data_IF_773459220899
#
_entry.id   IF_773459220899
#
_cell.length_a   1.000
_cell.length_b   1.000
_cell.length_c   1.000
_cell.angle_alpha   90.00
_cell.angle_beta   90.00
_cell.angle_gamma   90.00
#
_symmetry.space_group_name_H-M   'P 1'
#
loop_
_entity.id
_entity.type
_entity.pdbx_description
1 polymer ?
#
# COMPACT_ATOMS: atom_id res chain seq x y z
N UNK A 1 -189.80 -12.46 14.75
CA UNK A 1 -190.60 -11.64 14.51
C UNK A 1 -189.64 -10.31 13.80
N UNK A 2 -190.30 -9.16 13.29
CA UNK A 2 -191.18 -9.23 11.77
C UNK A 2 -191.12 -7.68 11.75
N UNK A 3 -191.27 -7.43 10.49
CA UNK A 3 -191.44 -6.15 9.87
C UNK A 3 -189.80 -5.61 9.42
N UNK A 4 -188.70 -4.77 8.90
CA UNK A 4 -188.92 -3.66 8.14
C UNK A 4 -188.75 -2.10 8.98
N UNK A 5 -188.14 -1.22 8.04
CA UNK A 5 -187.95 -0.48 7.44
C UNK A 5 -186.96 0.73 7.05
N UNK A 6 -185.90 1.38 6.49
CA UNK A 6 -184.92 1.16 5.60
C UNK A 6 -184.20 2.32 5.56
N UNK A 7 -182.93 2.32 5.29
CA UNK A 7 -181.67 3.59 4.55
C UNK A 7 -181.42 4.60 5.86
N UNK A 8 -180.04 4.22 6.10
CA UNK A 8 -179.07 4.10 4.97
C UNK A 8 -178.18 5.48 4.54
N UNK A 9 -177.38 6.34 4.89
CA UNK A 9 -175.60 6.29 5.56
C UNK A 9 -174.61 6.16 4.69
N UNK A 10 -173.62 7.48 5.17
CA UNK A 10 -172.59 7.39 3.85
C UNK A 10 -171.78 8.40 4.24
N UNK A 11 -171.60 9.80 4.92
CA UNK A 11 -170.41 10.85 4.96
C UNK A 11 -169.80 10.92 5.96
N UNK A 12 -170.25 10.33 7.25
CA UNK A 12 -169.05 10.23 8.34
C UNK A 12 -168.13 9.66 8.09
N UNK A 13 -167.64 8.38 7.69
CA UNK A 13 -166.66 7.35 7.43
C UNK A 13 -165.67 8.15 6.63
N UNK A 14 -165.86 8.90 5.71
CA UNK A 14 -165.10 9.71 4.40
C UNK A 14 -164.23 10.61 5.43
N UNK A 15 -164.61 11.65 6.33
CA UNK A 15 -164.30 12.71 7.16
C UNK A 15 -163.09 11.72 7.88
N UNK A 16 -162.80 10.90 8.17
CA UNK A 16 -161.59 9.77 9.35
C UNK A 16 -160.72 9.72 8.21
N UNK A 17 -160.96 9.53 7.09
CA UNK A 17 -159.96 8.80 6.08
C UNK A 17 -158.96 9.92 5.87
N UNK A 18 -160.22 10.92 4.82
CA UNK A 18 -159.45 12.66 5.02
C UNK A 18 -158.32 12.95 6.42
N UNK A 19 -159.00 12.73 7.41
CA UNK A 19 -157.89 13.29 8.54
C UNK A 19 -156.38 12.42 8.49
N UNK A 20 -156.91 11.09 8.46
CA UNK A 20 -155.63 9.97 8.99
C UNK A 20 -154.63 10.57 7.11
N UNK A 21 -155.86 11.16 6.40
CA UNK A 21 -154.34 11.46 4.88
C UNK A 21 -153.69 12.84 4.80
N UNK A 22 -154.35 13.41 6.15
CA UNK A 22 -153.88 14.69 6.25
C UNK A 22 -152.85 14.80 7.54
N UNK A 23 -152.80 13.91 8.67
CA UNK A 23 -152.21 13.86 9.58
C UNK A 23 -150.96 12.74 8.78
N UNK A 24 -151.38 11.57 7.81
CA UNK A 24 -150.19 11.32 6.99
C UNK A 24 -149.36 12.21 6.50
N UNK A 25 -149.53 12.84 5.46
CA UNK A 25 -148.95 14.52 5.02
C UNK A 25 -148.81 14.98 5.85
N UNK A 26 -149.12 15.60 6.81
CA UNK A 26 -148.06 16.33 8.12
C UNK A 26 -147.06 15.25 8.35
N UNK A 27 -147.17 14.00 8.33
CA UNK A 27 -145.60 13.24 8.97
C UNK A 27 -144.94 13.21 8.19
N UNK A 28 -145.32 13.00 6.71
CA UNK A 28 -144.82 13.24 5.44
C UNK A 28 -143.78 14.28 5.36
N UNK A 29 -144.16 15.12 5.39
CA UNK A 29 -143.57 16.82 4.73
C UNK A 29 -142.90 16.95 6.51
N UNK A 30 -143.45 16.77 7.75
CA UNK A 30 -142.70 16.39 8.81
C UNK A 30 -141.34 15.65 9.04
N UNK A 31 -141.04 14.69 8.13
CA UNK A 31 -140.15 13.25 7.92
C UNK A 31 -139.23 14.32 6.90
N UNK A 32 -139.56 14.52 5.40
CA UNK A 32 -138.99 15.41 4.46
C UNK A 32 -138.40 16.62 4.99
N UNK A 33 -139.29 17.47 5.80
CA UNK A 33 -138.62 18.36 6.70
C UNK A 33 -137.35 18.06 7.60
N UNK A 34 -136.85 17.29 8.16
CA UNK A 34 -136.12 16.73 8.83
C UNK A 34 -135.11 16.21 8.22
N UNK A 35 -135.82 15.33 7.10
CA UNK A 35 -134.30 14.00 5.79
C UNK A 35 -133.70 15.58 5.05
N UNK A 36 -134.77 16.77 4.61
CA UNK A 36 -134.02 18.12 3.82
C UNK A 36 -132.85 19.14 4.78
N UNK A 37 -133.51 18.89 6.08
CA UNK A 37 -132.37 18.88 7.04
C UNK A 37 -130.94 18.56 7.59
N UNK A 38 -131.56 17.44 7.26
CA UNK A 38 -130.17 16.36 7.27
C UNK A 38 -129.35 16.07 6.39
N UNK A 39 -130.09 16.09 5.19
CA UNK A 39 -129.47 16.03 4.10
C UNK A 39 -128.45 17.48 3.58
N UNK A 40 -129.18 18.51 3.76
CA UNK A 40 -128.49 19.64 4.43
C UNK A 40 -127.33 20.10 4.78
N UNK A 41 -127.47 19.38 6.18
CA UNK A 41 -126.14 18.89 6.86
C UNK A 41 -125.00 18.68 6.44
N UNK A 42 -125.59 17.31 5.88
CA UNK A 42 -124.65 16.45 5.13
C UNK A 42 -123.76 16.47 4.04
N UNK A 43 -124.85 17.89 3.26
CA UNK A 43 -124.18 18.43 1.85
C UNK A 43 -123.26 19.44 2.38
N UNK A 44 -123.79 19.70 3.31
CA UNK A 44 -122.55 21.19 3.80
C UNK A 44 -121.44 20.45 4.31
N UNK A 45 -121.34 19.56 5.28
CA UNK A 45 -120.12 18.84 5.69
C UNK A 45 -119.37 18.29 4.31
N UNK A 46 -120.04 17.45 3.51
CA UNK A 46 -119.34 17.12 1.49
C UNK A 46 -118.91 18.71 1.16
N UNK A 47 -119.78 19.67 0.94
CA UNK A 47 -118.66 20.60 0.59
C UNK A 47 -117.32 21.36 1.32
N UNK A 48 -117.93 21.74 2.85
CA UNK A 48 -116.89 21.67 3.58
C UNK A 48 -115.55 20.99 3.37
N UNK A 49 -116.12 19.30 3.27
CA UNK A 49 -114.91 18.72 3.17
C UNK A 49 -114.11 18.72 1.67
N UNK A 50 -115.04 18.59 1.12
CA UNK A 50 -114.40 18.87 -0.92
C UNK A 50 -113.77 20.10 -0.61
N UNK A 51 -113.94 20.99 -0.51
CA UNK A 51 -113.10 22.18 -0.02
C UNK A 51 -111.68 22.29 0.81
N UNK A 52 -111.84 21.58 1.50
CA UNK A 52 -110.55 21.31 2.44
C UNK A 52 -109.64 20.39 1.94
N UNK A 53 -110.18 19.51 0.84
CA UNK A 53 -109.46 18.61 0.22
C UNK A 53 -108.74 19.02 -0.95
N UNK A 54 -109.41 19.49 -1.96
CA UNK A 54 -109.28 20.57 -2.72
C UNK A 54 -108.26 21.91 -2.84
N UNK A 55 -108.36 22.11 -1.13
CA UNK A 55 -106.98 23.39 -0.96
C UNK A 55 -106.21 22.55 -0.60
N UNK A 56 -105.74 21.28 0.06
CA UNK A 56 -104.83 20.75 0.33
C UNK A 56 -104.39 19.82 -1.05
N UNK A 57 -104.72 19.73 -1.80
CA UNK A 57 -104.53 19.13 -2.86
C UNK A 57 -103.80 20.39 -3.78
N UNK A 58 -104.30 21.20 -4.14
CA UNK A 58 -103.36 22.41 -4.16
C UNK A 58 -102.44 22.78 -3.99
N UNK A 59 -102.39 23.24 -2.58
CA UNK A 59 -101.15 23.10 -1.70
C UNK A 59 -100.21 22.44 -1.88
N UNK A 60 -100.42 21.11 -2.12
CA UNK A 60 -99.37 20.07 -2.26
C UNK A 60 -98.58 20.03 -3.86
N UNK A 61 -100.02 20.61 -4.79
CA UNK A 61 -99.68 20.70 -6.25
C UNK A 61 -98.49 22.03 -6.39
N UNK A 62 -99.05 22.70 -5.60
CA UNK A 62 -98.18 23.73 -5.83
C UNK A 62 -96.27 23.94 -5.14
N UNK A 63 -96.74 23.07 -4.27
CA UNK A 63 -95.16 22.44 -3.34
C UNK A 63 -94.47 21.78 -4.24
N UNK A 64 -95.18 20.67 -5.11
CA UNK A 64 -95.03 19.92 -5.81
C UNK A 64 -94.12 20.73 -7.08
N UNK A 65 -94.90 21.78 -7.84
CA UNK A 65 -94.34 22.33 -9.36
C UNK A 65 -93.17 23.48 -8.29
N UNK A 66 -93.36 24.27 -7.28
CA UNK A 66 -92.04 24.92 -7.01
C UNK A 66 -90.83 23.94 -7.29
N UNK A 67 -90.58 22.75 -6.33
CA UNK A 67 -89.42 21.82 -6.67
C UNK A 67 -89.26 21.14 -7.48
N UNK A 68 -90.44 20.74 -8.44
CA UNK A 68 -89.54 20.41 -9.70
C UNK A 68 -89.06 21.38 -10.56
N UNK A 69 -89.70 22.71 -10.35
CA UNK A 69 -88.94 23.87 -10.74
C UNK A 69 -87.88 24.17 -10.80
N UNK A 70 -87.13 23.79 -8.94
CA UNK A 70 -86.28 24.16 -8.63
C UNK A 70 -85.54 22.43 -9.21
N UNK A 71 -85.91 21.69 -9.66
CA UNK A 71 -84.80 20.48 -10.26
C UNK A 71 -84.56 20.62 -11.36
N UNK A 72 -85.41 21.32 -12.39
CA UNK A 72 -85.17 21.90 -13.64
C UNK A 72 -84.06 22.74 -13.87
N UNK A 73 -84.37 24.07 -13.03
CA UNK A 73 -83.03 24.82 -13.06
C UNK A 73 -81.67 24.27 -12.58
N UNK A 74 -81.87 23.51 -11.78
CA UNK A 74 -80.82 22.73 -11.42
C UNK A 74 -79.69 21.53 -12.45
N UNK A 75 -80.99 20.95 -13.00
CA UNK A 75 -80.30 20.05 -14.16
C UNK A 75 -80.08 21.07 -15.43
N UNK A 76 -80.37 21.99 -15.78
CA UNK A 76 -80.10 22.67 -16.70
C UNK A 76 -79.14 23.32 -16.26
N UNK A 77 -78.34 23.84 -14.85
CA UNK A 77 -77.23 24.64 -14.18
C UNK A 77 -76.15 23.50 -14.30
N UNK A 78 -76.75 22.01 -14.05
CA UNK A 78 -75.38 20.84 -13.97
C UNK A 78 -75.26 20.45 -15.99
N UNK A 79 -76.45 20.67 -16.64
CA UNK A 79 -76.51 20.25 -17.90
C UNK A 79 -74.99 21.14 -18.83
N UNK A 80 -75.53 22.52 -18.47
CA UNK A 80 -74.38 23.89 -18.93
C UNK A 80 -72.85 23.68 -18.69
N UNK A 81 -72.81 23.87 -17.03
CA UNK A 81 -71.38 22.70 -15.98
C UNK A 81 -70.91 21.79 -16.99
N UNK A 82 -71.99 20.18 -17.40
CA UNK A 82 -71.33 19.40 -18.58
C UNK A 82 -70.48 19.67 -19.38
N UNK A 83 -71.37 20.43 -20.35
CA UNK A 83 -70.74 21.43 -21.81
C UNK A 83 -69.93 22.04 -21.54
N UNK A 84 -69.79 22.83 -20.69
CA UNK A 84 -68.77 23.74 -20.50
C UNK A 84 -67.02 22.99 -20.04
N UNK A 85 -67.20 21.96 -19.28
CA UNK A 85 -66.55 21.33 -18.85
C UNK A 85 -65.90 19.89 -20.17
N UNK A 86 -67.08 19.68 -20.72
CA UNK A 86 -66.19 18.98 -22.00
C UNK A 86 -65.96 19.68 -23.29
N UNK A 87 -66.37 20.95 -23.28
CA UNK A 87 -65.34 22.10 -24.50
C UNK A 87 -63.96 22.36 -23.49
N UNK A 88 -63.96 22.56 -21.82
CA UNK A 88 -62.45 22.77 -21.93
C UNK A 88 -61.66 21.24 -21.47
N UNK A 89 -62.28 20.60 -21.69
CA UNK A 89 -61.45 18.57 -21.77
C UNK A 89 -60.93 18.62 -23.12
N UNK A 90 -62.13 19.30 -24.51
CA UNK A 90 -61.71 19.07 -25.86
C UNK A 90 -60.58 19.92 -26.32
N UNK A 91 -60.36 21.35 -25.27
CA UNK A 91 -59.70 22.05 -25.88
C UNK A 91 -58.19 22.05 -25.13
N UNK A 92 -57.99 21.64 -23.98
CA UNK A 92 -57.22 21.24 -23.05
C UNK A 92 -56.16 19.95 -24.08
N UNK A 93 -57.36 18.66 -24.83
CA UNK A 93 -56.88 17.37 -25.37
C UNK A 93 -55.82 18.17 -26.55
N UNK A 94 -56.64 18.93 -26.93
CA UNK A 94 -56.32 19.26 -28.83
C UNK A 94 -55.38 20.51 -28.50
N UNK A 95 -55.09 21.34 -27.68
CA UNK A 95 -53.82 21.87 -27.21
C UNK A 95 -52.86 21.29 -27.16
N UNK A 96 -53.20 19.87 -26.13
CA UNK A 96 -51.66 19.11 -25.89
C UNK A 96 -51.17 18.24 -26.78
N UNK A 97 -52.12 17.53 -27.61
CA UNK A 97 -52.08 17.60 -28.85
C UNK A 97 -51.11 17.92 -29.88
N UNK A 98 -51.75 19.41 -30.20
CA UNK A 98 -50.57 20.09 -30.78
C UNK A 98 -49.42 20.42 -30.48
N UNK A 99 -49.22 20.61 -29.28
CA UNK A 99 -47.68 20.32 -28.15
C UNK A 99 -46.97 19.60 -28.63
N UNK A 100 -47.26 17.97 -28.45
CA UNK A 100 -46.62 17.13 -28.84
C UNK A 100 -46.59 17.27 -29.80
N UNK A 101 -47.52 17.25 -31.35
CA UNK A 101 -47.30 17.37 -32.57
C UNK A 101 -46.25 18.64 -32.89
N UNK A 102 -46.29 19.53 -32.64
CA UNK A 102 -44.98 20.22 -32.51
C UNK A 102 -43.55 19.89 -32.17
N UNK A 103 -43.83 19.04 -30.89
CA UNK A 103 -42.47 18.35 -30.51
C UNK A 103 -42.08 17.34 -31.33
N UNK A 104 -42.82 16.51 -32.13
CA UNK A 104 -42.49 16.03 -32.70
C UNK A 104 -41.72 16.14 -34.23
N UNK A 105 -42.33 16.94 -34.96
CA UNK A 105 -42.09 18.06 -36.09
C UNK A 105 -40.80 18.21 -35.38
N UNK A 106 -39.84 19.10 -34.53
CA UNK A 106 -38.99 19.67 -33.74
C UNK A 106 -37.79 18.48 -33.96
N UNK A 107 -38.32 17.23 -33.90
CA UNK A 107 -37.35 16.17 -33.01
C UNK A 107 -37.15 15.31 -34.78
N UNK A 108 -37.71 15.05 -35.89
CA UNK A 108 -38.03 14.78 -36.89
C UNK A 108 -36.98 15.77 -37.95
N UNK A 109 -37.15 16.96 -37.77
CA UNK A 109 -36.41 17.98 -37.84
C UNK A 109 -34.73 17.62 -37.98
N UNK A 110 -34.47 17.59 -36.27
CA UNK A 110 -33.19 17.56 -35.80
C UNK A 110 -32.38 15.69 -36.13
N UNK A 111 -33.04 14.77 -36.29
CA UNK A 111 -33.03 13.90 -36.59
C UNK A 111 -32.82 14.03 -38.42
N UNK A 112 -33.17 14.47 -39.07
CA UNK A 112 -32.99 14.67 -40.87
C UNK A 112 -31.84 15.53 -40.97
N UNK A 113 -31.62 16.53 -40.18
CA UNK A 113 -30.43 17.30 -40.07
C UNK A 113 -28.82 16.77 -39.59
N UNK A 114 -29.04 15.55 -38.57
CA UNK A 114 -28.10 14.87 -38.48
C UNK A 114 -27.89 13.87 -39.34
N UNK A 115 -28.88 13.14 -40.16
CA UNK A 115 -28.79 11.94 -40.98
C UNK A 115 -27.91 12.17 -41.96
N UNK A 116 -28.51 13.96 -42.46
CA UNK A 116 -27.71 14.40 -43.41
C UNK A 116 -26.26 14.44 -43.40
N UNK A 117 -25.70 15.25 -42.20
CA UNK A 117 -24.36 15.25 -41.83
C UNK A 117 -23.79 14.58 -41.70
N UNK A 118 -24.61 12.76 -41.26
CA UNK A 118 -24.00 11.72 -41.07
C UNK A 118 -23.88 10.76 -42.64
N UNK A 119 -24.39 10.98 -43.46
CA UNK A 119 -23.92 10.65 -45.09
C UNK A 119 -23.25 11.40 -45.41
N UNK A 120 -23.05 12.85 -45.23
CA UNK A 120 -21.89 13.90 -46.08
C UNK A 120 -20.49 13.28 -45.14
N UNK A 121 -20.45 12.91 -43.85
CA UNK A 121 -19.13 12.31 -43.37
C UNK A 121 -19.24 10.88 -43.78
N UNK A 122 -20.06 10.24 -43.85
CA UNK A 122 -19.53 8.59 -44.55
C UNK A 122 -19.13 8.75 -45.81
N UNK A 123 -19.42 9.58 -46.72
CA UNK A 123 -19.17 10.41 -48.01
C UNK A 123 -17.80 10.77 -48.00
N UNK A 124 -17.14 11.02 -47.31
CA UNK A 124 -15.63 12.08 -47.20
C UNK A 124 -14.95 10.81 -46.64
N UNK A 125 -15.70 10.18 -45.69
CA UNK A 125 -14.93 9.14 -45.23
C UNK A 125 -14.67 7.86 -45.75
N UNK A 126 -15.39 7.71 -47.11
CA UNK A 126 -15.27 6.84 -48.38
C UNK A 126 -13.66 7.33 -49.26
N UNK A 127 -13.86 8.63 -49.51
CA UNK A 127 -13.42 9.16 -50.26
C UNK A 127 -12.01 9.03 -49.57
N UNK A 128 -11.70 9.39 -48.68
CA UNK A 128 -10.15 9.55 -47.18
C UNK A 128 -9.81 7.82 -47.60
N UNK A 129 -10.79 6.86 -47.15
CA UNK A 129 -10.42 5.53 -47.31
C UNK A 129 -9.41 5.38 -48.64
N UNK A 130 -10.50 5.94 -49.63
CA UNK A 130 -9.58 5.75 -51.49
C UNK A 130 -8.32 6.10 -51.73
N UNK A 131 -8.40 7.53 -50.83
CA UNK A 131 -6.78 7.86 -51.02
C UNK A 131 -6.05 6.78 -50.07
N UNK A 132 -5.91 6.73 -48.53
CA UNK A 132 -5.33 5.65 -48.14
C UNK A 132 -5.24 4.63 -48.44
N UNK A 133 -5.79 3.82 -49.83
CA UNK A 133 -5.70 2.72 -50.58
C UNK A 133 -4.85 3.20 -51.69
N UNK A 134 -4.38 3.89 -52.44
CA UNK A 134 -3.83 4.93 -53.38
C UNK A 134 -2.62 5.53 -52.78
N UNK A 135 -2.02 6.23 -51.86
CA UNK A 135 -1.36 7.01 -51.45
C UNK A 135 -0.18 5.87 -51.27
N UNK A 136 -0.33 4.36 -50.98
CA UNK A 136 1.10 3.76 -50.78
C UNK A 136 2.10 3.46 -52.49
N UNK A 137 0.88 3.47 -53.57
CA UNK A 137 0.80 2.92 -54.36
C UNK A 137 1.43 4.10 -55.29
N UNK A 138 0.87 5.20 -54.50
CA UNK A 138 1.86 6.62 -55.39
C UNK A 138 3.02 6.93 -54.95
N UNK A 139 2.99 6.52 -53.47
CA UNK A 139 4.28 7.09 -53.09
C UNK A 139 5.35 5.86 -53.25
N UNK A 140 5.07 4.66 -53.59
CA UNK A 140 6.22 3.68 -54.37
C UNK A 140 6.46 4.10 -55.75
N UNK A 141 5.52 4.21 -57.11
CA UNK A 141 5.49 4.90 -58.09
C UNK A 141 6.69 5.70 -57.60
N UNK A 142 6.39 7.29 -57.12
CA UNK A 142 7.35 8.35 -56.77
C UNK A 142 9.14 7.64 -56.22
N UNK A 143 8.85 6.84 -55.32
CA UNK A 143 10.25 6.06 -55.08
C UNK A 143 10.91 5.47 -56.31
N UNK A 144 9.96 4.79 -57.10
CA UNK A 144 10.90 3.97 -58.54
C UNK A 144 10.89 4.84 -58.86
N UNK A 145 10.16 6.13 -59.42
CA UNK A 145 10.76 7.12 -60.86
C UNK A 145 12.08 7.41 -59.86
N UNK A 146 12.36 8.27 -58.72
CA UNK A 146 13.42 8.06 -57.92
C UNK A 146 14.82 7.15 -58.46
N UNK A 147 14.42 6.41 -58.34
CA UNK A 147 15.70 5.10 -58.23
C UNK A 147 16.41 4.96 -59.40
N UNK A 148 15.09 4.76 -60.64
CA UNK A 148 15.38 4.85 -62.00
C UNK A 148 16.19 6.49 -62.58
N UNK A 149 15.66 7.20 -61.75
CA UNK A 149 16.28 9.01 -62.76
C UNK A 149 17.66 9.11 -61.62
N UNK A 150 17.75 8.10 -60.37
CA UNK A 150 19.42 8.40 -59.88
C UNK A 150 20.30 7.23 -60.57
N UNK A 151 19.48 6.24 -61.24
CA UNK A 151 20.34 4.86 -61.82
C UNK A 151 21.00 5.62 -62.90
N UNK A 152 20.09 6.46 -63.76
CA UNK A 152 20.11 6.81 -65.19
C UNK A 152 21.32 7.97 -64.65
N UNK A 153 21.34 8.75 -64.03
CA UNK A 153 22.17 9.88 -63.81
C UNK A 153 23.36 9.20 -63.90
N UNK A 154 23.80 8.64 -62.83
CA UNK A 154 24.94 7.22 -62.28
C UNK A 154 26.08 6.87 -63.73
N UNK A 155 24.67 6.00 -64.44
CA UNK A 155 25.00 5.77 -65.63
C UNK A 155 25.62 6.61 -66.71
N UNK A 156 25.17 7.49 -66.87
CA UNK A 156 25.76 8.73 -67.43
C UNK A 156 26.98 9.43 -67.25
N UNK A 157 27.07 9.29 -66.02
CA UNK A 157 28.14 10.00 -65.36
C UNK A 157 29.21 8.94 -65.93
N UNK A 158 29.21 7.43 -65.39
CA UNK A 158 30.22 6.69 -65.82
C UNK A 158 30.25 7.16 -67.40
N UNK A 159 29.30 6.85 -68.05
CA UNK A 159 29.62 6.89 -69.95
C UNK A 159 30.65 8.36 -69.95
N UNK A 160 29.92 9.44 -69.75
CA UNK A 160 31.44 10.44 -69.67
C UNK A 160 32.20 10.12 -69.21
N UNK A 161 32.73 10.06 -68.08
CA UNK A 161 33.71 9.66 -67.64
C UNK A 161 34.52 8.69 -68.54
N UNK A 162 34.21 7.72 -69.18
CA UNK A 162 34.43 6.67 -70.24
C UNK A 162 34.83 6.90 -71.56
N UNK A 163 34.18 8.37 -72.12
CA UNK A 163 34.43 8.97 -73.29
C UNK A 163 35.80 9.89 -73.08
N UNK A 164 35.57 10.61 -71.43
CA UNK A 164 36.68 11.50 -71.62
C UNK A 164 37.96 10.90 -71.19
N UNK A 165 38.01 9.58 -70.32
CA UNK A 165 39.48 9.11 -70.95
C UNK A 165 39.83 8.50 -71.71
N UNK A 166 38.77 8.54 -73.13
CA UNK A 166 39.42 8.03 -74.83
C UNK A 166 39.55 9.31 -74.92
N UNK A 167 38.84 10.06 -75.08
CA UNK A 167 39.15 11.74 -75.76
C UNK A 167 41.16 11.94 -74.94
N UNK A 168 41.08 11.77 -73.67
CA UNK A 168 42.34 12.37 -73.20
C UNK A 168 43.51 11.32 -74.14
N UNK A 169 43.10 10.12 -73.82
CA UNK A 169 43.93 9.11 -73.97
C UNK A 169 44.47 9.60 -75.79
N UNK A 170 43.29 9.78 -76.68
CA UNK A 170 43.41 10.05 -78.37
C UNK A 170 44.33 11.35 -78.22
N UNK A 171 44.19 12.24 -77.23
CA UNK A 171 44.68 13.69 -77.38
C UNK A 171 46.28 13.12 -76.79
N UNK A 172 46.56 12.97 -76.39
CA UNK A 172 47.80 12.46 -75.98
C UNK A 172 48.71 12.02 -77.13
N UNK A 173 47.88 10.77 -77.98
CA UNK A 173 48.62 9.82 -78.93
C UNK A 173 48.40 10.80 -80.29
N UNK A 174 47.97 11.71 -80.39
CA UNK A 174 47.71 13.13 -81.57
C UNK A 174 49.06 13.55 -81.26
N UNK A 175 48.76 14.23 -80.25
CA UNK A 175 49.88 15.53 -79.36
C UNK A 175 51.21 15.03 -79.61
N UNK A 176 51.87 13.78 -79.16
CA UNK A 176 52.91 12.79 -79.52
C UNK A 176 52.99 12.72 -81.01
N UNK A 177 52.26 12.06 -81.98
CA UNK A 177 52.97 11.95 -83.22
C UNK A 177 53.15 13.26 -83.82
N UNK A 178 51.93 14.58 -83.74
CA UNK A 178 52.95 15.80 -83.81
C UNK A 178 53.92 16.07 -83.39
N UNK A 179 54.29 16.03 -82.37
CA UNK A 179 55.30 16.23 -81.43
C UNK A 179 57.08 15.32 -82.58
N UNK A 180 56.56 14.45 -82.86
CA UNK A 180 57.46 13.21 -83.53
C UNK A 180 57.31 13.77 -85.12
N UNK A 181 56.71 14.15 -85.65
CA UNK A 181 56.68 14.89 -87.60
C UNK A 181 57.21 16.37 -87.07
N UNK A 182 56.90 16.86 -86.22
CA UNK A 182 58.14 18.10 -85.85
C UNK A 182 59.16 18.09 -85.55
N UNK A 183 59.66 17.28 -84.78
CA UNK A 183 61.34 16.73 -84.19
C UNK A 183 61.75 16.26 -86.09
N UNK A 184 61.01 15.05 -86.35
CA UNK A 184 61.80 14.70 -87.72
C UNK A 184 61.83 16.09 -88.84
N UNK A 185 61.06 16.86 -88.87
CA UNK A 185 61.34 18.14 -89.73
C UNK A 185 62.46 18.95 -89.29
N UNK A 186 62.37 18.83 -88.04
CA UNK A 186 63.62 19.71 -87.13
C UNK A 186 65.07 19.51 -87.72
N UNK A 187 64.96 17.96 -87.50
CA UNK A 187 66.07 16.79 -88.21
C UNK A 187 66.28 17.11 -89.67
N UNK A 188 65.41 17.11 -90.46
CA UNK A 188 66.13 17.56 -91.69
C UNK A 188 66.54 18.42 -92.06
N UNK A 189 65.47 20.07 -91.77
CA UNK A 189 65.82 20.79 -91.69
C UNK A 189 67.19 20.96 -91.38
N UNK A 190 68.04 21.43 -90.00
CA UNK A 190 68.98 20.75 -89.49
C UNK A 190 70.12 20.50 -90.58
N UNK A 191 69.69 18.90 -91.09
CA UNK A 191 70.58 18.26 -91.93
C UNK A 191 70.89 18.89 -93.11
N UNK A 192 69.72 19.56 -94.13
CA UNK A 192 69.84 20.36 -95.32
C UNK A 192 70.94 21.75 -95.02
N UNK A 193 70.75 22.42 -94.11
CA UNK A 193 71.24 23.56 -93.34
C UNK A 193 72.55 22.82 -93.83
N UNK A 194 73.24 22.36 -92.78
CA UNK A 194 74.61 21.88 -92.61
C UNK A 194 75.50 20.74 -94.36
N UNK A 195 74.42 20.87 -95.36
CA UNK A 195 75.00 20.52 -96.43
C UNK A 195 75.34 21.64 -97.15
N UNK A 196 74.42 22.95 -96.61
CA UNK A 196 74.78 23.77 -97.51
C UNK A 196 75.69 24.97 -97.20
N UNK A 197 76.22 24.52 -96.20
CA UNK A 197 77.67 24.73 -95.68
C UNK A 197 78.64 24.86 -96.57
N UNK A 198 79.75 25.47 -96.50
CA UNK A 198 81.44 25.07 -97.21
C UNK A 198 81.79 23.99 -96.67
N UNK A 199 82.99 23.58 -96.89
CA UNK A 199 84.20 22.69 -96.24
C UNK A 199 84.76 23.13 -95.26
N UNK A 200 84.62 24.76 -95.09
CA UNK A 200 85.88 24.92 -93.91
C UNK A 200 84.56 24.77 -92.81
N UNK A 201 83.63 25.35 -92.66
CA UNK A 201 82.24 25.52 -91.96
C UNK A 201 81.85 24.31 -91.66
N UNK A 202 81.90 23.43 -92.77
CA UNK A 202 81.58 21.64 -92.45
C UNK A 202 82.13 20.73 -91.47
N UNK A 203 83.87 21.28 -91.73
CA UNK A 203 84.36 20.85 -91.16
C UNK A 203 84.68 21.59 -89.47
N UNK A 204 84.70 22.43 -89.38
CA UNK A 204 84.23 23.46 -88.21
C UNK A 204 83.38 22.53 -87.02
N UNK A 205 82.24 22.76 -87.85
CA UNK A 205 80.95 21.89 -87.31
C UNK A 205 81.06 20.38 -86.93
N UNK A 206 81.90 20.35 -87.25
CA UNK A 206 82.18 18.17 -87.01
C UNK A 206 83.18 18.46 -85.64
N UNK A 207 84.02 19.34 -85.57
CA UNK A 207 84.57 19.51 -84.63
C UNK A 207 84.04 19.91 -83.50
N UNK A 208 83.25 21.23 -83.98
CA UNK A 208 82.06 21.61 -82.29
C UNK A 208 81.17 20.53 -82.17
N UNK A 209 80.86 19.50 -83.05
CA UNK A 209 80.29 18.51 -82.46
C UNK A 209 80.80 17.39 -81.67
N UNK A 210 82.10 17.65 -81.76
CA UNK A 210 82.81 16.67 -81.17
C UNK A 210 83.71 17.27 -79.96
N UNK A 211 83.57 18.47 -79.91
CA UNK A 211 83.82 19.21 -78.78
C UNK A 211 82.66 19.53 -77.68
N UNK A 212 81.58 19.23 -78.33
CA UNK A 212 79.98 19.89 -77.17
C UNK A 212 79.76 18.06 -76.85
N UNK A 213 80.22 17.04 -78.31
CA UNK A 213 79.80 15.72 -76.82
C UNK A 213 81.15 15.55 -75.82
N UNK A 214 82.26 15.78 -76.25
CA UNK A 214 83.22 15.90 -75.03
C UNK A 214 83.10 16.53 -73.88
N UNK A 215 82.88 17.72 -74.11
CA UNK A 215 82.00 18.63 -72.78
C UNK A 215 80.70 17.93 -72.73
N UNK A 216 80.08 17.36 -73.25
CA UNK A 216 78.97 17.16 -72.48
C UNK A 216 79.08 15.81 -71.71
N UNK A 217 80.21 14.61 -71.97
CA UNK A 217 80.82 14.04 -71.26
C UNK A 217 81.13 14.50 -69.69
N UNK A 218 81.97 15.32 -69.38
CA UNK A 218 82.98 16.05 -68.63
C UNK A 218 81.80 16.83 -67.92
N UNK A 219 80.72 17.49 -68.46
CA UNK A 219 79.30 17.55 -67.64
C UNK A 219 78.72 16.86 -66.96
N UNK A 220 78.38 15.54 -67.62
CA UNK A 220 77.42 14.29 -66.97
C UNK A 220 78.85 14.15 -65.91
N UNK A 221 79.81 14.08 -65.82
CA UNK A 221 81.06 13.31 -64.69
C UNK A 221 80.94 14.23 -63.75
N UNK A 222 81.16 15.83 -64.15
CA UNK A 222 81.03 16.83 -62.89
C UNK A 222 79.81 16.35 -62.22
N UNK A 223 78.60 16.54 -63.00
CA UNK A 223 77.48 16.28 -62.50
C UNK A 223 76.89 15.13 -61.74
N UNK A 224 77.70 13.88 -62.03
CA UNK A 224 77.52 13.17 -61.63
C UNK A 224 78.72 12.53 -59.93
N UNK A 225 79.57 13.29 -59.90
CA UNK A 225 80.10 13.15 -59.20
C UNK A 225 79.77 14.29 -58.05
N UNK A 226 79.12 15.82 -58.29
CA UNK A 226 78.30 16.42 -57.67
C UNK A 226 77.21 15.98 -56.80
N UNK A 227 76.57 15.25 -57.76
CA UNK A 227 75.81 14.01 -56.78
C UNK A 227 76.15 13.08 -55.75
N UNK A 228 77.19 12.48 -55.99
CA UNK A 228 78.17 11.84 -55.07
C UNK A 228 78.27 12.35 -54.04
N UNK A 229 79.19 13.84 -54.21
CA UNK A 229 79.56 14.14 -52.70
C UNK A 229 78.23 15.30 -52.36
N UNK A 230 77.21 15.06 -52.67
CA UNK A 230 75.95 15.99 -52.18
C UNK A 230 75.41 14.64 -51.47
N UNK A 231 75.53 13.44 -51.78
CA UNK A 231 74.94 12.14 -51.42
C UNK A 231 75.84 12.04 -49.89
N UNK A 232 77.32 12.11 -50.37
CA UNK A 232 78.64 11.64 -49.16
C UNK A 232 78.58 13.07 -48.21
N UNK A 233 77.83 14.23 -48.59
CA UNK A 233 77.69 15.22 -47.61
C UNK A 233 76.61 15.14 -46.99
N UNK A 234 75.25 14.61 -47.03
CA UNK A 234 73.89 13.76 -46.79
C UNK A 234 74.38 13.29 -45.59
N UNK A 235 75.11 11.68 -46.22
CA UNK A 235 75.39 10.60 -45.56
C UNK A 235 76.51 10.92 -44.10
N UNK A 236 77.30 12.51 -44.26
CA UNK A 236 77.98 12.82 -42.96
C UNK A 236 77.21 13.38 -42.63
N UNK A 237 76.41 14.19 -42.90
CA UNK A 237 75.48 15.05 -42.44
C UNK A 237 74.44 14.24 -41.20
N UNK A 238 74.34 13.40 -41.90
CA UNK A 238 73.52 12.12 -40.85
C UNK A 238 74.38 11.31 -40.27
N UNK A 239 75.37 11.11 -40.42
CA UNK A 239 76.38 10.44 -39.27
C UNK A 239 77.10 11.44 -38.26
N UNK A 240 76.86 12.58 -38.25
CA UNK A 240 77.17 13.56 -37.46
C UNK A 240 76.00 13.70 -36.23
N UNK A 241 75.20 13.55 -36.98
CA UNK A 241 73.87 13.78 -36.46
C UNK A 241 73.25 12.89 -35.60
N UNK A 242 73.56 11.81 -35.86
CA UNK A 242 73.64 10.10 -35.47
C UNK A 242 74.69 10.37 -33.83
N UNK A 243 76.10 10.77 -34.06
CA UNK A 243 77.29 10.64 -33.50
C UNK A 243 76.56 11.72 -31.87
N UNK A 244 76.21 12.88 -32.58
CA UNK A 244 75.74 14.01 -31.74
C UNK A 244 74.67 13.60 -30.87
N UNK A 245 73.63 12.83 -31.38
CA UNK A 245 72.72 12.24 -30.43
C UNK A 245 73.04 10.79 -29.59
N UNK A 246 74.00 9.84 -30.23
CA UNK A 246 74.47 9.15 -29.55
C UNK A 246 75.40 9.31 -28.71
N UNK A 247 76.01 10.55 -28.74
CA UNK A 247 76.91 11.31 -27.21
C UNK A 247 75.57 11.83 -26.33
N UNK A 248 74.61 12.52 -27.09
CA UNK A 248 73.67 13.03 -25.86
C UNK A 248 73.22 11.54 -25.26
N UNK A 249 72.50 10.28 -25.62
CA UNK A 249 71.90 9.36 -25.11
C UNK A 249 72.98 8.55 -24.10
N UNK A 250 74.26 8.30 -24.63
CA UNK A 250 75.45 8.08 -23.78
C UNK A 250 75.52 8.68 -22.59
N UNK A 251 75.38 10.49 -22.59
CA UNK A 251 76.00 11.24 -21.82
C UNK A 251 74.30 11.01 -20.78
N UNK A 252 73.16 11.13 -20.76
CA UNK A 252 71.86 10.81 -20.50
C UNK A 252 72.13 9.61 -19.76
N UNK A 253 72.49 8.13 -20.39
CA UNK A 253 72.49 6.93 -19.54
C UNK A 253 73.70 7.34 -18.75
N UNK A 254 74.94 7.52 -18.98
CA UNK A 254 76.12 7.76 -17.81
C UNK A 254 75.62 8.53 -16.16
N UNK A 255 74.60 9.88 -16.67
CA UNK A 255 74.05 10.38 -15.43
C UNK A 255 72.79 9.32 -15.00
N UNK A 256 72.14 8.47 -15.48
CA UNK A 256 71.32 7.60 -14.91
C UNK A 256 71.66 6.87 -14.38
N UNK A 257 73.24 5.97 -14.83
CA UNK A 257 73.97 4.90 -14.15
C UNK A 257 75.05 5.61 -12.74
N UNK A 258 75.34 6.71 -12.87
CA UNK A 258 75.19 7.81 -11.78
C UNK A 258 74.65 7.99 -10.54
N UNK A 259 73.36 8.11 -10.84
CA UNK A 259 71.49 8.16 -9.97
C UNK A 259 71.47 6.69 -9.44
N UNK A 260 71.24 5.76 -10.42
CA UNK A 260 71.05 4.43 -10.13
C UNK A 260 72.37 3.84 -9.06
N UNK A 261 73.63 4.33 -9.31
CA UNK A 261 74.69 4.13 -8.41
C UNK A 261 74.51 4.53 -7.11
N UNK A 262 73.83 5.87 -6.85
CA UNK A 262 73.76 5.99 -5.54
C UNK A 262 72.52 5.64 -5.00
N UNK A 263 70.95 5.52 -5.77
CA UNK A 263 70.31 4.85 -5.31
C UNK A 263 70.54 3.62 -4.95
N UNK A 264 71.08 2.84 -5.48
CA UNK A 264 71.47 1.63 -5.16
C UNK A 264 72.66 1.33 -3.38
N UNK A 265 73.41 2.42 -3.58
CA UNK A 265 73.57 2.82 -2.17
C UNK A 265 73.51 2.96 -0.91
N UNK A 266 72.16 3.76 -1.56
CA UNK A 266 70.90 4.64 -0.32
C UNK A 266 69.98 3.03 -0.20
N UNK A 267 70.17 1.93 -0.86
CA UNK A 267 68.96 0.55 -0.50
C UNK A 267 69.86 -0.22 0.23
N UNK A 268 70.86 -0.44 0.10
CA UNK A 268 71.88 -0.80 0.77
C UNK A 268 72.07 -0.27 2.24
N UNK A 269 72.03 0.95 2.11
CA UNK A 269 72.55 1.46 3.75
C UNK A 269 71.07 1.52 4.61
N UNK A 270 69.88 1.26 3.57
CA UNK A 270 68.54 1.06 4.16
C UNK A 270 68.15 -0.30 4.68
N UNK A 271 68.59 -1.24 3.78
CA UNK A 271 68.28 -2.70 3.58
C UNK A 271 69.68 -2.84 5.31
N UNK A 272 70.95 -2.24 5.64
CA UNK A 272 71.82 -2.35 6.34
C UNK A 272 70.75 -1.97 7.70
N UNK A 273 70.29 -0.89 7.71
CA UNK A 273 69.62 -0.29 8.89
C UNK A 273 68.27 -0.82 9.17
N UNK A 274 67.65 -1.45 8.56
CA UNK A 274 66.40 -2.69 8.25
C UNK A 274 66.97 -3.54 8.98
N UNK A 275 68.09 -4.44 8.56
CA UNK A 275 68.61 -5.90 9.25
C UNK A 275 68.90 -5.44 10.82
N UNK A 276 69.85 -4.27 11.06
CA UNK A 276 70.05 -3.95 12.72
C UNK A 276 69.06 -3.98 12.97
N UNK A 277 67.75 -3.07 12.66
CA UNK A 277 66.34 -3.01 13.56
C UNK A 277 65.63 -4.15 14.03
N UNK A 278 65.71 -5.01 12.83
CA UNK A 278 65.22 -7.10 12.80
C UNK A 278 65.68 -7.50 13.88
N UNK A 279 66.99 -7.21 14.05
CA UNK A 279 67.86 -7.86 14.68
C UNK A 279 67.44 -7.13 16.57
N UNK A 280 67.81 -6.28 16.42
CA UNK A 280 67.07 -5.24 17.51
C UNK A 280 65.88 -6.39 17.90
N UNK A 281 64.87 -6.11 17.14
CA UNK A 281 63.14 -6.65 17.40
C UNK A 281 62.96 -8.06 17.84
N UNK A 282 63.86 -8.85 17.41
CA UNK A 282 64.03 -10.03 17.33
C UNK A 282 64.65 -10.74 18.64
N UNK A 283 65.49 -10.05 19.34
CA UNK A 283 66.52 -9.29 20.73
C UNK A 283 65.72 -9.42 21.49
N UNK A 284 64.88 -8.29 21.41
CA UNK A 284 63.50 -7.78 22.45
C UNK A 284 62.87 -8.27 22.61
N UNK A 285 62.02 -9.55 21.09
CA UNK A 285 60.83 -10.23 21.26
C UNK A 285 61.53 -11.70 22.19
N UNK A 286 62.43 -11.94 22.09
CA UNK A 286 63.17 -12.97 23.02
C UNK A 286 63.06 -12.38 23.92
N UNK A 287 63.88 -11.17 24.72
CA UNK A 287 63.64 -11.19 26.31
C UNK A 287 61.72 -11.13 26.65
N UNK A 288 61.14 -10.13 25.82
CA UNK A 288 59.53 -10.08 26.28
C UNK A 288 59.11 -11.53 26.84
N UNK A 289 59.46 -12.74 25.65
CA UNK A 289 59.05 -14.19 25.96
C UNK A 289 59.59 -14.37 27.00
N UNK A 290 60.75 -14.24 27.43
CA UNK A 290 61.73 -15.09 28.56
C UNK A 290 60.59 -13.73 29.96
N UNK A 291 60.93 -13.13 29.90
CA UNK A 291 60.00 -11.89 31.10
C UNK A 291 58.81 -12.62 31.13
N UNK A 292 58.03 -12.77 30.10
CA UNK A 292 56.25 -13.16 30.17
C UNK A 292 56.53 -15.14 30.58
N UNK A 293 57.48 -15.47 30.51
CA UNK A 293 57.53 -17.08 30.54
C UNK A 293 57.80 -17.09 32.27
N UNK A 294 58.79 -16.15 33.12
CA UNK A 294 58.95 -16.22 34.38
C UNK A 294 57.96 -15.50 34.84
N UNK A 295 56.83 -14.66 34.44
CA UNK A 295 55.79 -14.15 35.20
C UNK A 295 54.54 -15.16 35.22
N UNK A 296 54.72 -15.70 33.50
CA UNK A 296 53.49 -16.83 33.71
C UNK A 296 53.87 -17.95 34.73
N UNK A 297 55.32 -18.18 34.94
CA UNK A 297 55.51 -19.86 35.62
C UNK A 297 55.23 -18.99 37.41
N UNK A 298 55.43 -17.64 37.94
CA UNK A 298 54.97 -17.06 38.70
C UNK A 298 53.64 -17.08 39.16
N UNK A 299 52.96 -16.71 38.20
CA UNK A 299 51.36 -16.87 38.74
C UNK A 299 50.88 -18.10 38.53
N UNK A 300 51.79 -19.08 37.72
CA UNK A 300 51.15 -20.70 38.38
C UNK A 300 51.94 -21.60 39.16
N UNK A 301 52.43 -20.74 40.26
CA UNK A 301 52.81 -20.77 41.62
C UNK A 301 51.49 -20.57 42.33
N UNK A 302 51.35 -19.49 42.17
CA UNK A 302 49.98 -18.82 43.22
C UNK A 302 48.85 -19.49 42.44
N UNK A 303 48.63 -19.88 41.78
CA UNK A 303 47.39 -20.50 41.06
C UNK A 303 47.07 -22.03 42.30
N UNK A 304 48.60 -22.71 42.12
CA UNK A 304 48.47 -23.96 42.08
C UNK A 304 48.47 -24.03 43.74
N UNK A 305 49.22 -22.74 44.55
CA UNK A 305 48.85 -22.16 46.08
C UNK A 305 47.40 -22.24 46.69
N UNK A 306 46.67 -21.25 45.82
CA UNK A 306 44.86 -21.24 45.95
C UNK A 306 44.24 -22.41 45.40
N UNK A 307 44.85 -23.10 44.39
CA UNK A 307 44.31 -24.09 44.33
C UNK A 307 44.03 -25.60 45.61
N UNK A 308 45.21 -25.50 45.84
CA UNK A 308 45.22 -26.68 47.73
C UNK A 308 44.50 -25.65 48.27
N UNK A 309 44.55 -24.08 48.41
CA UNK A 309 43.66 -23.85 49.35
C UNK A 309 41.90 -23.81 49.19
N UNK A 310 41.31 -23.77 48.13
CA UNK A 310 40.06 -24.24 47.64
C UNK A 310 40.16 -25.73 47.78
N UNK A 311 41.15 -26.26 47.67
CA UNK A 311 40.84 -28.35 48.26
C UNK A 311 40.71 -28.36 49.45
N UNK A 312 41.23 -27.47 50.31
CA UNK A 312 40.95 -27.65 51.72
C UNK A 312 39.75 -27.04 52.05
N UNK A 313 39.32 -25.81 51.50
CA UNK A 313 37.81 -25.34 51.66
C UNK A 313 36.68 -26.92 51.29
N UNK A 314 36.65 -27.17 50.07
CA UNK A 314 36.08 -28.21 49.85
C UNK A 314 35.81 -29.29 50.59
N UNK A 315 36.55 -29.64 51.59
CA UNK A 315 36.85 -30.69 52.47
C UNK A 315 36.36 -30.30 53.49
N UNK A 316 36.54 -28.86 54.21
CA UNK A 316 35.64 -28.60 55.25
C UNK A 316 33.72 -28.39 54.72
N UNK A 317 34.02 -27.80 53.46
CA UNK A 317 32.37 -27.71 52.87
C UNK A 317 31.59 -28.79 53.20
N UNK A 318 32.57 -30.28 52.52
CA UNK A 318 32.03 -31.38 52.42
C UNK A 318 31.47 -31.57 54.35
N UNK A 319 32.59 -31.50 54.97
CA UNK A 319 32.67 -31.86 56.51
C UNK A 319 30.91 -31.51 57.17
N UNK A 320 30.90 -30.00 56.52
CA UNK A 320 29.84 -28.92 57.52
C UNK A 320 28.60 -29.98 56.43
N UNK A 321 28.38 -30.15 55.02
CA UNK A 321 27.47 -30.70 54.23
C UNK A 321 26.94 -32.36 54.81
N UNK A 322 27.57 -32.99 56.06
CA UNK A 322 27.53 -34.03 56.11
C UNK A 322 27.23 -33.88 57.35
N UNK A 323 27.78 -33.13 58.37
CA UNK A 323 26.95 -32.68 59.92
C UNK A 323 25.23 -32.42 59.70
N UNK A 324 25.27 -31.31 58.59
CA UNK A 324 24.45 -30.34 57.85
C UNK A 324 23.03 -31.83 57.64
N UNK A 325 23.47 -32.64 56.39
CA UNK A 325 22.26 -33.70 56.61
C UNK A 325 22.11 -34.52 58.09
N UNK A 326 22.88 -35.04 58.76
CA UNK A 326 22.79 -35.67 59.88
C UNK A 326 21.70 -34.78 61.16
N UNK A 327 21.78 -33.60 60.84
CA UNK A 327 21.13 -32.57 61.53
C UNK A 327 19.47 -32.69 61.28
N UNK A 328 19.32 -32.72 59.80
CA UNK A 328 18.25 -32.61 59.15
C UNK A 328 17.51 -34.22 58.83
N UNK A 329 18.03 -35.33 59.09
CA UNK A 329 17.60 -36.73 59.38
C UNK A 329 17.26 -37.03 60.87
N UNK A 330 17.92 -35.94 61.77
CA UNK A 330 17.37 -36.00 63.18
C UNK A 330 16.37 -35.33 63.52
N UNK A 331 16.14 -34.63 63.01
CA UNK A 331 14.78 -33.42 62.90
C UNK A 331 13.68 -34.70 62.04
N UNK A 332 13.76 -35.09 60.96
CA UNK A 332 12.83 -35.85 60.06
C UNK A 332 12.48 -36.70 60.94
N UNK A 333 13.41 -37.62 61.85
CA UNK A 333 12.82 -38.80 62.79
C UNK A 333 11.97 -38.02 64.14
N UNK A 334 12.71 -36.72 64.66
CA UNK A 334 11.71 -36.32 65.58
C UNK A 334 10.15 -35.90 65.31
N UNK A 335 10.21 -35.59 63.53
CA UNK A 335 8.97 -34.70 63.26
C UNK A 335 7.30 -36.39 62.78
N UNK A 336 8.46 -37.48 62.64
CA UNK A 336 8.07 -38.34 62.02
C UNK A 336 7.14 -39.23 64.09
N UNK A 337 8.27 -39.15 64.45
CA UNK A 337 7.74 -39.37 66.15
C UNK A 337 6.86 -38.52 66.64
N UNK A 338 6.52 -37.39 66.16
CA UNK A 338 5.32 -36.37 66.35
C UNK A 338 4.01 -37.01 65.68
N UNK A 339 4.23 -37.04 64.45
CA UNK A 339 3.13 -37.43 63.68
C UNK A 339 2.44 -38.87 64.05
N UNK A 340 3.34 -39.84 64.62
CA UNK A 340 2.63 -40.78 65.14
C UNK A 340 1.65 -40.64 66.26
N UNK A 341 2.62 -39.99 67.37
CA UNK A 341 1.89 -39.93 68.34
C UNK A 341 0.73 -38.91 68.31
N UNK A 342 0.36 -37.98 67.68
CA UNK A 342 -0.64 -37.14 66.93
C UNK A 342 -1.76 -38.30 66.10
N UNK A 343 -1.40 -38.84 65.46
CA UNK A 343 -2.49 -39.95 65.09
C UNK A 343 -2.69 -41.14 66.18
N UNK A 344 -2.24 -41.26 67.47
CA UNK A 344 -2.82 -42.10 68.35
C UNK A 344 -3.78 -41.24 69.09
N UNK A 345 -3.54 -39.71 69.38
CA UNK A 345 -4.52 -39.24 70.10
C UNK A 345 -5.40 -39.21 69.32
N UNK A 346 -6.00 -39.23 68.01
CA UNK A 346 -6.76 -38.91 66.89
C UNK A 346 -7.08 -40.49 67.50
N UNK A 347 -6.61 -41.55 67.10
CA UNK A 347 -7.76 -42.66 67.26
C UNK A 347 -8.21 -42.89 68.89
N UNK A 348 -7.26 -42.62 69.46
CA UNK A 348 -8.18 -42.47 71.11
C UNK A 348 -9.15 -41.54 71.07
N UNK A 349 -9.03 -40.31 70.18
CA UNK A 349 -10.57 -39.79 70.24
C UNK A 349 -11.89 -40.20 69.18
N UNK A 350 -11.35 -40.89 68.64
CA UNK A 350 -12.60 -42.13 67.72
C UNK A 350 -13.05 -42.68 68.53
N UNK A 351 -11.79 -43.70 69.16
CA UNK A 351 -12.56 -44.89 70.03
C UNK A 351 -13.67 -44.27 71.22
N UNK A 352 -13.51 -43.34 71.50
CA UNK A 352 -13.99 -43.23 73.23
C UNK A 352 -15.20 -42.64 72.65
N UNK A 353 -15.21 -41.61 71.59
CA UNK A 353 -16.95 -41.27 70.59
C UNK A 353 -17.60 -42.32 70.72
N UNK A 354 -17.05 -43.67 69.80
CA UNK A 354 -17.67 -44.46 69.33
C UNK A 354 -18.26 -45.14 70.94
N UNK A 355 -17.65 -45.54 71.99
CA UNK A 355 -18.19 -46.17 73.08
C UNK A 355 -19.60 -44.82 73.52
N UNK A 356 -19.21 -43.67 73.84
CA UNK A 356 -20.05 -43.19 73.74
C UNK A 356 -21.37 -42.84 73.09
N UNK A 357 -21.55 -43.24 71.89
CA UNK A 357 -22.53 -43.62 70.77
C UNK A 357 -23.37 -44.67 71.39
N UNK A 358 -22.37 -45.93 71.68
CA UNK A 358 -22.85 -46.94 71.63
C UNK A 358 -23.60 -47.05 73.64
N UNK A 359 -23.27 -46.17 74.36
CA UNK A 359 -23.80 -46.23 75.57
C UNK A 359 -24.92 -44.94 75.90
N UNK A 360 -25.37 -44.14 75.14
CA UNK A 360 -26.26 -43.54 74.20
C UNK A 360 -27.19 -44.22 74.14
N UNK A 361 -27.05 -45.29 72.81
CA UNK A 361 -28.21 -46.17 72.53
C UNK A 361 -29.01 -47.26 73.06
N UNK A 362 -27.91 -47.57 74.05
CA UNK A 362 -28.07 -48.82 75.12
C UNK A 362 -29.15 -48.15 76.25
N UNK A 363 -28.90 -46.49 76.42
CA UNK A 363 -30.24 -45.54 77.72
C UNK A 363 -31.61 -45.45 76.63
N UNK A 364 -31.77 -45.45 75.51
CA UNK A 364 -32.44 -45.35 74.94
C UNK A 364 -33.76 -46.63 74.86
N UNK A 365 -33.48 -47.92 74.54
CA UNK A 365 -34.00 -48.69 74.93
C UNK A 365 -34.66 -49.36 76.44
N UNK A 366 -33.60 -48.84 77.09
CA UNK A 366 -34.06 -48.42 78.63
C UNK A 366 -35.31 -48.25 79.26
N UNK A 367 -35.70 -47.09 78.11
CA UNK A 367 -36.80 -45.64 77.88
C UNK A 367 -37.63 -46.57 77.63
N UNK A 368 -38.18 -47.26 77.18
CA UNK A 368 -39.00 -47.88 76.07
C UNK A 368 -39.72 -49.07 76.73
N UNK A 369 -38.87 -49.85 78.11
CA UNK A 369 -39.18 -51.23 78.52
C UNK A 369 -40.24 -50.78 80.35
N UNK A 370 -40.59 -49.81 80.28
CA UNK A 370 -42.10 -49.88 81.19
C UNK A 370 -41.54 -49.27 82.85
N UNK A 371 -40.00 -49.84 82.98
CA UNK A 371 -39.88 -49.50 84.21
C UNK A 371 -39.24 -48.18 84.71
N UNK A 372 -39.84 -46.98 84.77
CA UNK A 372 -39.38 -46.10 85.55
C UNK A 372 -39.18 -45.75 87.21
N UNK A 373 -37.91 -46.00 88.04
CA UNK A 373 -37.85 -44.82 88.89
C UNK A 373 -37.32 -43.82 88.81
N UNK A 374 -37.39 -42.65 89.44
CA UNK A 374 -36.73 -41.49 88.96
C UNK A 374 -35.87 -41.02 89.65
N UNK A 375 -33.89 -40.93 88.94
CA UNK A 375 -32.67 -40.82 89.48
C UNK A 375 -32.85 -39.68 90.41
N UNK A 376 -32.41 -39.32 91.52
CA UNK A 376 -32.15 -38.12 92.08
C UNK A 376 -30.66 -38.30 93.23
N UNK A 377 -29.76 -37.21 92.33
CA UNK A 377 -28.86 -36.13 92.46
C UNK A 377 -27.91 -36.78 93.61
N UNK A 378 -26.89 -37.01 93.68
CA UNK A 378 -25.82 -37.17 94.85
C UNK A 378 -24.76 -36.14 93.71
N UNK A 379 -23.91 -34.96 94.59
CA UNK A 379 -23.51 -34.65 95.51
C UNK A 379 -23.09 -35.22 96.96
N UNK A 380 -22.01 -35.96 96.33
CA UNK A 380 -21.06 -36.26 97.19
C UNK A 380 -19.01 -35.73 96.58
N UNK A 381 -18.59 -35.01 97.39
CA UNK A 381 -18.21 -33.87 98.29
C UNK A 381 -16.73 -33.88 98.07
N UNK A 382 -16.19 -32.70 98.97
CA UNK A 382 -14.45 -32.81 99.19
C UNK A 382 -13.92 -33.51 100.23
N UNK A 383 -12.72 -33.67 99.87
CA UNK A 383 -11.79 -33.79 100.84
C UNK A 383 -10.09 -34.37 99.86
N UNK A 384 -9.35 -33.85 100.98
CA UNK A 384 -8.05 -33.16 100.20
C UNK A 384 -6.55 -34.61 100.48
N UNK A 385 -5.09 -33.55 99.35
CA UNK A 385 -4.43 -34.47 99.69
C UNK A 385 -3.97 -35.00 98.38
N UNK A 386 -2.85 -35.20 97.79
CA UNK A 386 -1.93 -33.91 97.44
C UNK A 386 -0.77 -33.82 96.24
N UNK A 387 -0.22 -33.16 95.98
CA UNK A 387 0.73 -32.25 94.75
C UNK A 387 1.02 -33.33 94.09
N UNK A 388 0.56 -33.59 92.40
CA UNK A 388 1.08 -34.07 91.51
C UNK A 388 1.56 -32.66 90.27
N UNK A 389 2.76 -32.61 89.77
CA UNK A 389 3.65 -31.73 89.01
C UNK A 389 3.36 -32.68 87.52
N UNK A 390 2.59 -32.21 86.25
CA UNK A 390 1.39 -31.54 85.73
C UNK A 390 1.73 -32.91 84.82
N UNK A 391 0.13 -33.26 84.63
CA UNK A 391 0.02 -34.41 83.43
C UNK A 391 -0.78 -33.74 82.81
N UNK A 392 -0.17 -34.17 81.10
CA UNK A 392 -0.19 -33.44 80.15
C UNK A 392 -1.97 -33.81 79.73
N UNK A 393 -1.97 -34.63 79.75
CA UNK A 393 -3.50 -35.52 79.16
C UNK A 393 -4.99 -34.62 80.21
N UNK A 394 -4.98 -34.22 81.53
CA UNK A 394 -5.65 -33.48 82.08
C UNK A 394 -6.03 -32.04 82.17
N UNK A 395 -4.92 -31.14 81.16
CA UNK A 395 -5.09 -29.43 80.75
C UNK A 395 -6.08 -29.11 80.37
N UNK A 396 -6.65 -28.64 80.41
CA UNK A 396 -7.65 -27.54 79.28
C UNK A 396 -6.95 -27.25 77.69
N UNK A 397 -7.61 -26.80 76.95
CA UNK A 397 -7.12 -25.95 76.04
C UNK A 397 -6.27 -24.82 76.03
N UNK A 398 -6.75 -24.43 76.70
CA UNK A 398 -6.05 -22.78 76.50
C UNK A 398 -4.69 -22.76 77.59
N UNK A 399 -4.57 -23.86 78.46
CA UNK A 399 -3.34 -23.95 79.15
C UNK A 399 -2.25 -24.78 78.38
N UNK A 400 -2.82 -25.72 77.51
CA UNK A 400 -1.64 -26.39 76.11
C UNK A 400 -1.73 -25.14 75.41
N UNK A 401 -1.88 -24.91 74.90
CA UNK A 401 -1.90 -23.23 73.85
C UNK A 401 -0.60 -22.70 74.37
N UNK A 402 -0.51 -22.22 75.40
CA UNK A 402 -0.11 -21.69 76.14
C UNK A 402 1.68 -22.22 76.21
N UNK A 403 1.54 -23.19 76.59
CA UNK A 403 2.85 -23.31 76.74
C UNK A 403 3.20 -24.32 75.13
N UNK A 404 2.51 -24.18 73.94
CA UNK A 404 2.98 -24.77 72.88
C UNK A 404 3.62 -23.42 72.09
N UNK A 405 2.75 -22.45 72.39
CA UNK A 405 3.67 -20.98 72.05
C UNK A 405 4.78 -20.45 72.79
N UNK A 406 4.96 -20.75 73.93
CA UNK A 406 6.11 -20.79 75.02
C UNK A 406 7.32 -21.54 73.98
N UNK A 407 7.17 -22.55 73.88
CA UNK A 407 8.03 -23.79 72.92
C UNK A 407 8.16 -22.85 71.21
N UNK A 408 7.61 -22.60 70.29
CA UNK A 408 7.82 -21.80 69.31
C UNK A 408 8.40 -20.72 70.03
N UNK A 409 8.23 -19.61 70.61
CA UNK A 409 9.28 -18.28 71.01
C UNK A 409 10.69 -19.08 71.38
N UNK A 410 10.78 -20.02 72.21
CA UNK A 410 12.14 -20.71 72.34
C UNK A 410 12.88 -21.17 71.36
N UNK A 411 12.74 -22.07 70.40
CA UNK A 411 13.14 -22.71 69.28
C UNK A 411 13.61 -21.30 68.21
N UNK A 412 12.75 -20.23 68.08
CA UNK A 412 12.98 -19.34 67.17
C UNK A 412 14.17 -18.28 67.51
N UNK A 413 14.42 -18.03 68.55
CA UNK A 413 15.56 -17.36 69.21
C UNK A 413 16.84 -17.97 69.23
N UNK A 414 17.38 -18.89 68.14
CA UNK A 414 18.66 -19.57 68.16
C UNK A 414 19.47 -19.23 66.55
N UNK A 415 18.79 -18.12 65.81
CA UNK A 415 18.99 -18.00 64.72
C UNK A 415 20.01 -17.06 63.70
N UNK A 416 20.36 -15.92 65.41
CA UNK A 416 20.59 -14.42 64.66
C UNK A 416 22.05 -14.19 65.43
N UNK A 417 22.89 -14.94 65.80
CA UNK A 417 24.53 -15.25 66.23
C UNK A 417 25.64 -15.85 65.53
N UNK A 418 26.23 -15.15 64.34
CA UNK A 418 27.55 -15.83 63.72
C UNK A 418 27.75 -14.68 62.43
N UNK A 419 28.16 -14.21 62.37
CA UNK A 419 30.14 -14.01 62.22
C UNK A 419 29.94 -12.38 61.21
N UNK A 420 31.47 -12.50 62.20
CA UNK A 420 32.33 -10.87 61.17
C UNK A 420 33.42 -11.26 60.92
N UNK A 421 34.15 -10.37 60.14
CA UNK A 421 35.84 -9.96 59.80
C UNK A 421 36.18 -11.03 58.82
N UNK A 422 36.88 -10.42 58.08
CA UNK A 422 37.80 -10.68 56.88
C UNK A 422 38.26 -9.36 56.25
N UNK A 423 39.08 -8.20 56.28
CA UNK A 423 40.24 -7.79 56.39
C UNK A 423 41.42 -8.83 55.26
N UNK A 424 42.70 -7.93 54.79
CA UNK A 424 43.07 -7.07 54.73
C UNK A 424 44.29 -6.93 53.60
N UNK A 425 45.22 -5.86 53.91
CA UNK A 425 45.76 -5.64 52.26
C UNK A 425 45.28 -5.02 51.55
N UNK A 426 45.61 -3.81 50.73
CA UNK A 426 47.29 -2.53 50.81
C UNK A 426 48.21 -2.56 50.62
N UNK A 427 49.05 -1.58 50.18
CA UNK A 427 50.32 -1.28 49.52
C UNK A 427 50.55 -1.56 48.16
N UNK A 428 50.86 -0.21 47.46
CA UNK A 428 52.05 0.45 47.20
C UNK A 428 52.35 -0.13 45.83
N UNK A 429 52.85 0.99 44.72
CA UNK A 429 53.93 2.08 44.83
C UNK A 429 55.13 2.16 44.76
N UNK A 430 55.78 2.67 43.65
CA UNK A 430 57.21 2.81 43.74
C UNK A 430 57.28 3.92 42.42
N UNK A 431 58.15 4.96 42.24
CA UNK A 431 58.14 5.97 41.75
C UNK A 431 59.39 6.42 41.75
N UNK A 432 59.50 7.61 40.66
CA UNK A 432 61.36 7.59 40.45
C UNK A 432 62.17 6.95 39.49
N UNK A 433 63.03 7.51 38.91
CA UNK A 433 63.61 9.29 38.95
C UNK A 433 64.04 9.41 37.68
N UNK A 434 64.55 10.94 37.63
CA UNK A 434 64.97 11.77 36.08
C UNK A 434 65.97 11.16 35.33
N UNK A 435 66.28 11.70 34.34
CA UNK A 435 66.74 13.21 33.94
C UNK A 435 66.78 13.61 32.31
N UNK A 436 66.37 14.50 32.41
CA UNK A 436 66.75 15.62 31.15
C UNK A 436 67.65 15.15 29.57
N UNK A 437 67.38 15.50 28.51
CA UNK A 437 67.94 16.57 27.60
C UNK A 437 66.79 16.51 26.11
N UNK A 438 66.14 17.56 26.25
CA UNK A 438 66.65 18.56 25.56
C UNK A 438 67.04 18.51 24.31
N UNK A 439 66.27 19.09 22.93
CA UNK A 439 66.29 20.45 22.03
C UNK A 439 65.37 20.83 21.45
N UNK A 440 65.33 21.81 20.88
CA UNK A 440 64.27 23.05 20.29
C UNK A 440 63.91 21.94 18.33
N UNK A 441 63.22 22.57 17.37
CA UNK A 441 61.64 23.15 17.65
C UNK A 441 61.30 23.69 16.67
N UNK A 442 59.82 23.80 16.86
CA UNK A 442 58.86 24.28 15.44
C UNK A 442 59.11 24.20 14.08
N UNK A 443 58.44 23.50 13.52
CA UNK A 443 57.40 24.02 12.52
C UNK A 443 57.30 23.79 10.75
N UNK A 444 56.52 24.35 10.12
CA UNK A 444 55.96 24.02 9.63
C UNK A 444 55.71 23.51 7.86
N UNK A 445 55.03 23.09 7.18
CA UNK A 445 54.72 22.55 5.74
C UNK A 445 54.76 23.48 4.84
N UNK A 446 55.78 24.02 4.50
CA UNK A 446 55.26 25.11 3.10
C UNK A 446 56.20 24.70 1.94
N UNK A 447 54.89 24.47 1.08
CA UNK A 447 55.43 23.99 -0.34
C UNK A 447 55.49 24.74 -1.58
N UNK A 448 56.53 25.20 -1.87
CA UNK A 448 56.99 26.14 -2.76
C UNK A 448 57.26 25.35 -4.10
N UNK A 449 56.18 24.74 -4.93
CA UNK A 449 56.18 24.41 -6.21
C UNK A 449 57.09 26.36 -6.91
N UNK A 450 57.95 26.45 -7.74
CA UNK A 450 58.29 27.46 -8.09
C UNK A 450 58.48 26.77 -9.84
N UNK A 451 58.16 27.83 -10.74
CA UNK A 451 58.30 27.53 -11.80
C UNK A 451 58.93 26.44 -13.04
N UNK A 452 58.14 26.30 -13.99
CA UNK A 452 58.43 27.10 -15.14
C UNK A 452 57.45 26.80 -16.35
N UNK A 453 57.45 27.83 -17.10
CA UNK A 453 56.55 27.60 -18.36
C UNK A 453 57.15 26.72 -20.05
N UNK A 454 56.84 26.51 -20.99
CA UNK A 454 55.55 27.41 -21.71
C UNK A 454 54.49 26.64 -22.33
N UNK A 455 53.99 27.56 -22.76
CA UNK A 455 53.10 27.61 -23.99
C UNK A 455 52.42 26.77 -24.66
N UNK A 456 51.03 26.68 -25.15
CA UNK A 456 50.23 26.57 -26.64
C UNK A 456 49.88 27.90 -27.08
#
# INVERSE_FOLDING_TARGET
>A
MKERSKQESKREKESDTERAKANAALWEARCDLTEARRLSKITQQLTDLQHNTEKNSIEIIAVLRNKDLQNEEKIMALEQQIQLEKTRASQEKENLAAQYKLKINELEEKFNKRSSEFNMIQEELKIINDFLKKKPQMEQELKNMKETMDNADLEHKKTLARMEQKFFNNKVHLEKEAEQKIAVLAERAHNEAIIQLDDASRSMFKENVRLNKALGYHIKEVEDLRKRNAALAEENNILSLHKDTSNDTISKLTAQRSTVSGLRAKVFTLEQALASRVAEFEWEKADIKEFAAVRSQASGVELDKLQKLLSVQDRELSRVKRIARSIVEQRSDMEILFYEALNHVKQEMLMQRQEAEVNHSRRMDEFLSGRRENAHIHTINRTPHSTSIVNISEMTWEQRERVLRLVFAKMNNLKSKHNLQLSVCLFHRNEEKESHASFLTQAPVSSMSSSVLPDL
#
